data_IF_988465038490
#
_entry.id   IF_988465038490
#
_cell.length_a   1.000
_cell.length_b   1.000
_cell.length_c   1.000
_cell.angle_alpha   90.00
_cell.angle_beta   90.00
_cell.angle_gamma   90.00
#
_symmetry.space_group_name_H-M   'P 1'
#
loop_
_entity.id
_entity.type
_entity.pdbx_description
1 polymer ?
#
# COMPACT_ATOMS: atom_id res chain seq x y z
N UNK A 1 -32.16 -0.76 29.00
CA UNK A 1 -30.68 -1.00 29.48
C UNK A 1 -31.00 0.74 30.45
N UNK A 2 -30.53 0.55 31.33
CA UNK A 2 -30.26 1.89 31.91
C UNK A 2 -29.51 3.11 31.92
N UNK A 3 -29.51 4.10 32.06
CA UNK A 3 -29.27 5.61 31.26
C UNK A 3 -27.21 5.35 32.26
N UNK A 4 -26.87 4.90 33.46
CA UNK A 4 -26.00 4.55 33.99
C UNK A 4 -25.10 3.21 33.25
N UNK A 5 -25.29 2.06 33.07
CA UNK A 5 -24.34 1.33 32.11
C UNK A 5 -23.96 1.90 31.35
N UNK A 6 -24.52 2.52 30.45
CA UNK A 6 -24.47 3.41 29.21
C UNK A 6 -23.41 4.00 29.59
N UNK A 7 -22.95 5.01 30.60
CA UNK A 7 -21.98 6.20 30.89
C UNK A 7 -20.87 4.89 31.39
N UNK A 8 -20.96 4.19 32.48
CA UNK A 8 -19.88 3.09 32.92
C UNK A 8 -19.30 2.71 31.23
N UNK A 9 -19.99 2.24 30.44
CA UNK A 9 -19.57 1.68 29.49
C UNK A 9 -18.49 2.42 28.42
N UNK A 10 -19.27 3.74 28.37
CA UNK A 10 -18.49 4.82 27.44
C UNK A 10 -17.13 5.26 27.95
N UNK A 11 -17.22 5.37 29.82
CA UNK A 11 -15.78 5.60 30.70
C UNK A 11 -14.69 4.64 30.32
N UNK A 12 -15.36 3.59 30.44
CA UNK A 12 -14.56 2.54 30.00
C UNK A 12 -13.39 2.44 28.75
N UNK A 13 -14.68 2.80 27.82
CA UNK A 13 -14.10 2.98 26.29
C UNK A 13 -13.01 3.92 26.33
N UNK A 14 -13.13 5.10 26.92
CA UNK A 14 -12.54 6.21 26.93
C UNK A 14 -11.10 5.97 27.60
N UNK A 15 -10.96 4.96 28.70
CA UNK A 15 -10.02 4.10 29.38
C UNK A 15 -8.77 3.36 28.53
N UNK A 16 -9.89 2.45 27.56
CA UNK A 16 -9.18 1.80 27.32
C UNK A 16 -8.85 1.99 25.40
N UNK A 17 -9.60 2.71 24.68
CA UNK A 17 -8.90 3.34 23.69
C UNK A 17 -8.13 4.13 23.55
N UNK A 18 -6.49 3.87 23.21
CA UNK A 18 -5.85 4.69 23.24
C UNK A 18 -6.22 5.79 21.95
N UNK A 19 -6.20 7.17 22.30
CA UNK A 19 -6.97 8.16 20.87
C UNK A 19 -5.69 8.22 19.96
N UNK A 20 -5.73 7.57 19.04
CA UNK A 20 -4.52 7.49 17.89
C UNK A 20 -3.78 8.69 17.89
N UNK A 21 -2.64 8.93 17.54
CA UNK A 21 -1.41 9.99 17.71
C UNK A 21 -2.39 10.52 16.21
N UNK A 22 -2.06 12.20 16.04
CA UNK A 22 -2.31 12.96 14.84
C UNK A 22 -1.76 12.82 13.79
N UNK A 23 -2.37 12.37 12.62
CA UNK A 23 -1.71 12.26 11.60
C UNK A 23 -0.70 12.78 11.66
N UNK A 24 0.36 12.69 11.12
CA UNK A 24 1.60 13.35 10.96
C UNK A 24 2.11 13.04 9.88
N UNK A 25 3.05 13.75 8.97
CA UNK A 25 3.37 13.29 7.60
C UNK A 25 5.00 12.40 7.90
N UNK A 26 5.23 11.57 7.19
CA UNK A 26 6.03 10.09 8.02
C UNK A 26 7.38 10.83 6.58
N UNK A 27 8.30 11.88 7.03
CA UNK A 27 9.22 12.49 6.74
C UNK A 27 9.77 11.36 5.91
N UNK A 28 10.06 11.31 4.56
CA UNK A 28 11.03 10.67 3.23
C UNK A 28 12.68 10.80 4.10
N UNK A 29 13.04 9.74 4.40
CA UNK A 29 14.14 9.76 4.38
C UNK A 29 15.82 10.30 3.41
N UNK A 30 16.41 11.11 3.77
CA UNK A 30 16.87 11.98 2.69
C UNK A 30 17.49 11.05 1.60
N UNK A 31 17.71 9.45 1.98
CA UNK A 31 19.03 8.42 1.70
C UNK A 31 17.95 8.45 0.41
N UNK A 32 16.56 8.79 0.27
CA UNK A 32 15.56 7.87 -0.63
C UNK A 32 15.49 9.14 -1.30
N UNK A 33 15.83 10.44 -1.36
CA UNK A 33 15.56 11.68 -2.02
C UNK A 33 16.86 11.80 -3.02
N UNK A 34 18.11 10.67 -2.60
CA UNK A 34 18.82 11.15 -4.09
C UNK A 34 19.28 9.35 -4.62
N UNK A 35 18.76 9.78 -5.82
CA UNK A 35 18.67 9.20 -6.76
C UNK A 35 20.58 7.81 -6.68
N UNK A 36 20.05 6.84 -5.95
CA UNK A 36 21.10 6.18 -5.83
C UNK A 36 21.76 5.81 -7.30
N UNK A 37 23.01 5.73 -7.52
CA UNK A 37 23.46 5.75 -9.25
C UNK A 37 22.95 4.55 -9.64
N UNK A 38 22.94 3.60 -9.19
CA UNK A 38 22.10 1.91 -9.54
C UNK A 38 20.65 2.07 -9.65
N UNK A 39 19.75 2.59 -9.48
CA UNK A 39 18.36 3.38 -9.68
C UNK A 39 18.28 4.16 -10.85
N UNK A 40 17.29 3.43 -11.77
CA UNK A 40 16.40 4.30 -12.59
C UNK A 40 15.34 4.88 -12.98
N UNK A 41 14.61 4.19 -11.49
CA UNK A 41 13.47 4.85 -11.30
C UNK A 41 13.54 5.96 -10.02
N UNK A 42 12.65 7.45 -9.89
CA UNK A 42 12.87 8.65 -9.09
C UNK A 42 11.64 7.79 -8.41
N UNK A 43 11.84 8.13 -6.88
CA UNK A 43 10.79 7.54 -5.70
C UNK A 43 9.25 8.19 -6.65
N UNK A 44 9.20 9.38 -7.18
CA UNK A 44 8.11 9.91 -8.21
C UNK A 44 7.62 9.02 -8.51
N UNK A 45 7.97 8.39 -9.80
CA UNK A 45 7.87 7.37 -10.16
C UNK A 45 7.40 5.58 -9.61
N UNK A 46 7.90 5.49 -8.82
CA UNK A 46 7.44 4.28 -8.05
C UNK A 46 6.13 4.64 -7.06
N UNK A 47 5.75 6.07 -6.74
CA UNK A 47 4.62 6.91 -6.17
C UNK A 47 3.28 6.55 -6.97
N UNK A 48 3.86 7.08 -7.98
CA UNK A 48 2.46 7.29 -9.94
C UNK A 48 2.53 5.85 -9.78
N UNK A 49 3.01 4.86 -9.58
CA UNK A 49 3.16 3.54 -9.97
C UNK A 49 1.97 2.74 -8.74
N UNK A 50 2.47 3.00 -8.01
CA UNK A 50 2.08 2.24 -6.23
C UNK A 50 0.15 3.05 -6.20
N UNK A 51 0.13 4.43 -6.46
CA UNK A 51 -1.24 4.87 -6.81
C UNK A 51 -2.03 4.29 -7.44
N UNK A 52 -1.27 3.97 -8.92
CA UNK A 52 -2.15 3.20 -10.16
C UNK A 52 -2.89 2.09 -9.79
N UNK A 53 -1.69 1.20 -9.43
CA UNK A 53 -2.05 0.00 -8.85
C UNK A 53 -2.88 -0.39 -7.54
N UNK A 54 -2.33 0.54 -7.15
CA UNK A 54 -3.61 1.13 -5.56
C UNK A 54 -5.15 1.06 -6.28
N UNK A 55 -4.93 1.90 -6.81
CA UNK A 55 -6.47 1.96 -7.91
C UNK A 55 -7.16 1.22 -8.46
N UNK A 56 -6.15 0.20 -9.21
CA UNK A 56 -6.77 -0.93 -10.01
C UNK A 56 -7.07 -2.40 -8.87
N UNK A 57 -6.68 -1.98 -7.74
CA UNK A 57 -6.94 -3.00 -7.49
C UNK A 57 -8.02 -3.05 -5.92
N UNK A 58 -8.33 -1.64 -5.83
CA UNK A 58 -9.35 -1.22 -4.86
C UNK A 58 -10.28 -2.08 -5.54
N UNK A 59 -11.41 -2.85 -4.73
CA UNK A 59 -12.56 -3.26 -4.98
C UNK A 59 -13.45 -3.61 -4.27
N UNK A 60 -13.22 -2.76 -2.98
CA UNK A 60 -14.20 -2.73 -2.19
C UNK A 60 -13.82 -1.59 -0.96
N UNK A 61 -14.80 -1.07 -0.33
CA UNK A 61 -14.97 0.34 0.66
C UNK A 61 -14.99 0.01 1.58
N UNK A 62 -14.80 -1.37 2.33
CA UNK A 62 -15.24 -1.97 3.42
C UNK A 62 -13.51 -1.91 4.61
N UNK A 63 -14.19 -1.78 5.78
CA UNK A 63 -13.08 -1.10 6.26
C UNK A 63 -12.12 -2.10 6.95
N UNK A 64 -12.91 -3.42 6.82
CA UNK A 64 -12.60 -4.53 7.35
C UNK A 64 -11.50 -5.33 6.35
N UNK A 65 -11.69 -5.14 4.89
CA UNK A 65 -10.84 -5.53 3.54
C UNK A 65 -10.35 -4.43 3.14
N UNK A 66 -9.45 -3.96 3.77
CA UNK A 66 -8.34 -2.82 3.12
C UNK A 66 -7.55 -3.99 2.79
N UNK A 67 -6.39 -3.01 1.82
CA UNK A 67 -5.54 -3.55 1.04
C UNK A 67 -4.03 -2.79 0.85
N UNK A 68 -3.12 -3.01 1.06
CA UNK A 68 -1.67 -2.11 0.65
C UNK A 68 -0.80 -2.93 -0.84
N UNK A 69 -0.25 -1.82 -1.38
CA UNK A 69 0.79 -2.19 -2.05
C UNK A 69 1.43 -0.91 -1.75
N UNK A 70 2.94 -2.01 -1.96
CA UNK A 70 4.27 -0.94 -2.19
C UNK A 70 5.51 -1.55 -3.58
N UNK A 71 5.59 -0.63 -4.35
CA UNK A 71 6.74 -1.09 -5.44
C UNK A 71 7.84 -0.27 -4.65
N UNK A 72 9.18 -1.51 -5.38
CA UNK A 72 10.51 -0.69 -4.91
C UNK A 72 11.18 -1.34 -6.56
N UNK A 73 12.01 -0.65 -7.12
CA UNK A 73 13.14 -1.11 -7.46
C UNK A 73 13.93 -1.66 -7.38
N UNK A 74 13.86 -2.88 -8.25
CA UNK A 74 14.91 -4.10 -7.40
C UNK A 74 16.47 -3.47 -7.26
N UNK A 75 17.42 -3.77 -6.47
CA UNK A 75 18.82 -3.48 -6.45
C UNK A 75 19.66 -3.42 -7.81
N UNK A 76 19.15 -4.43 -9.08
CA UNK A 76 19.49 -4.48 -10.06
C UNK A 76 19.34 -3.69 -11.27
N UNK A 77 18.30 -2.36 -10.96
CA UNK A 77 17.67 -1.96 -11.96
C UNK A 77 16.70 -2.09 -13.02
N UNK A 78 17.24 -3.86 -12.91
CA UNK A 78 16.37 -4.30 -13.84
C UNK A 78 14.53 -4.54 -13.56
N UNK A 79 14.22 -4.56 -12.84
CA UNK A 79 12.40 -4.64 -12.46
C UNK A 79 12.17 -4.19 -11.11
N UNK A 80 10.91 -4.52 -10.67
CA UNK A 80 10.23 -3.65 -10.00
C UNK A 80 10.06 -5.01 -8.87
N UNK A 81 10.50 -4.86 -7.34
CA UNK A 81 9.66 -5.35 -6.52
C UNK A 81 8.08 -5.00 -5.72
N UNK A 82 7.03 -5.63 -6.39
CA UNK A 82 5.90 -5.11 -5.72
C UNK A 82 5.14 -6.39 -4.51
N UNK A 83 5.08 -5.66 -3.17
CA UNK A 83 4.84 -6.56 -2.01
C UNK A 83 3.27 -5.85 -1.86
N UNK A 84 2.67 -6.65 -1.52
CA UNK A 84 0.97 -6.67 -1.75
C UNK A 84 0.61 -7.21 0.21
N UNK A 85 -0.44 -5.88 1.27
CA UNK A 85 -0.77 -7.09 2.17
C UNK A 85 -2.20 -6.47 2.59
N UNK A 86 -3.25 -7.59 2.78
CA UNK A 86 -4.13 -7.24 3.37
C UNK A 86 -5.02 -7.35 5.01
N UNK A 87 -5.67 -6.78 5.10
CA UNK A 87 -6.43 -7.22 6.22
C UNK A 87 -6.92 -8.07 6.69
N UNK A 88 -7.61 -8.47 5.63
CA UNK A 88 -8.57 -9.44 5.08
C UNK A 88 -9.11 -9.79 3.55
N UNK A 89 -9.39 -10.84 3.28
CA UNK A 89 -9.49 -11.59 1.88
C UNK A 89 -9.11 -12.50 1.45
N UNK A 90 -9.05 -12.59 -0.21
CA UNK A 90 -8.56 -13.48 -0.66
C UNK A 90 -7.05 -12.58 -1.55
N UNK A 91 -6.18 -12.59 -1.25
CA UNK A 91 -4.91 -12.00 -1.59
C UNK A 91 -4.43 -12.26 -2.89
N UNK A 92 -4.77 -14.00 -3.52
CA UNK A 92 -4.68 -14.77 -3.88
C UNK A 92 -4.90 -14.10 -5.42
N UNK A 93 -6.66 -13.49 -5.40
CA UNK A 93 -6.66 -12.95 -6.97
C UNK A 93 -6.31 -11.39 -7.23
N UNK A 94 -5.97 -11.00 -6.33
CA UNK A 94 -5.64 -9.55 -6.50
C UNK A 94 -3.78 -10.25 -7.37
N UNK A 95 -3.29 -10.86 -6.46
CA UNK A 95 -1.63 -11.77 -6.91
C UNK A 95 -2.08 -12.15 -8.46
N UNK A 96 -2.98 -12.97 -8.88
CA UNK A 96 -3.22 -13.23 -10.27
C UNK A 96 -3.30 -12.32 -11.06
N UNK A 97 -4.30 -11.37 -10.54
CA UNK A 97 -4.89 -10.02 -11.57
C UNK A 97 -3.46 -9.18 -11.59
N UNK A 98 -2.27 -8.71 -10.89
CA UNK A 98 -1.11 -8.16 -10.56
C UNK A 98 -0.22 -8.72 -11.02
N UNK A 99 0.07 -10.13 -11.02
CA UNK A 99 1.01 -10.83 -11.80
C UNK A 99 0.54 -10.84 -13.44
N UNK A 100 -0.33 -11.10 -13.86
CA UNK A 100 -1.10 -10.63 -15.35
C UNK A 100 -0.60 -9.61 -16.14
N UNK A 101 -1.30 -8.22 -15.13
CA UNK A 101 -0.86 -6.99 -15.28
C UNK A 101 0.77 -7.09 -15.70
N UNK A 102 1.42 -7.03 -14.59
CA UNK A 102 3.27 -7.04 -14.96
C UNK A 102 3.70 -7.92 -16.04
N UNK A 103 2.83 -9.53 -16.46
CA UNK A 103 3.35 -10.33 -17.38
C UNK A 103 2.85 -9.28 -18.78
N UNK A 104 1.77 -8.81 -19.12
CA UNK A 104 1.59 -7.93 -20.00
C UNK A 104 2.36 -6.89 -20.58
N UNK A 105 2.83 -5.86 -19.01
CA UNK A 105 4.08 -4.74 -19.45
C UNK A 105 5.05 -5.19 -19.68
N UNK A 106 5.54 -6.62 -19.19
CA UNK A 106 6.99 -7.00 -20.02
C UNK A 106 6.95 -7.39 -20.97
N UNK A 107 6.03 -8.22 -21.58
CA UNK A 107 5.72 -8.25 -23.20
C UNK A 107 6.17 -7.21 -24.01
N UNK A 108 4.82 -6.39 -23.37
CA UNK A 108 4.93 -4.90 -24.40
C UNK A 108 6.30 -4.67 -24.25
N UNK A 109 7.06 -4.36 -23.28
CA UNK A 109 8.54 -3.90 -23.14
C UNK A 109 9.39 -4.38 -23.85
N UNK A 110 9.11 -5.67 -24.30
CA UNK A 110 10.36 -6.41 -25.60
C UNK A 110 9.64 -6.33 -26.83
N UNK A 111 8.55 -6.29 -27.32
CA UNK A 111 8.44 -5.87 -28.68
C UNK A 111 8.21 -4.41 -29.06
N UNK A 112 8.48 -3.31 -28.39
CA UNK A 112 9.09 -2.07 -28.42
C UNK A 112 10.49 -1.66 -28.10
N UNK A 113 11.66 -3.32 -28.47
CA UNK A 113 12.74 -2.84 -28.14
C UNK A 113 13.54 -3.18 -29.67
#
# INVERSE_FOLDING_TARGET
MSLNGLSENVFLLEKFTKTPDIPHDNPIPARLLQCHPLRTLKLEHEQSIVSALSFLSSYTDDCYKVSAICVEEMPDGRGLFISIAANSGELRKMKAGLERLAKILMDEAKDGS
#
